data_IF_554471180049
#
_entry.id   IF_554471180049
#
_cell.length_a   1.000
_cell.length_b   1.000
_cell.length_c   1.000
_cell.angle_alpha   90.00
_cell.angle_beta   90.00
_cell.angle_gamma   90.00
#
_symmetry.space_group_name_H-M   'P 1'
#
loop_
_entity.id
_entity.type
_entity.pdbx_description
1 polymer ?
#
# COMPACT_ATOMS: atom_id res chain seq x y z
N UNK A 1 -0.75 0.74 18.96
CA UNK A 1 -0.82 -0.04 20.05
C UNK A 1 0.16 -1.54 19.59
N UNK A 2 1.30 -2.04 20.33
CA UNK A 2 1.88 -3.40 19.98
C UNK A 2 0.88 -4.56 20.34
N UNK A 3 0.77 -5.37 18.92
CA UNK A 3 -0.40 -6.87 19.02
C UNK A 3 1.01 -7.98 20.35
N UNK A 4 0.31 -8.45 20.84
CA UNK A 4 0.98 -9.51 22.18
C UNK A 4 0.56 -11.06 21.17
N UNK A 5 1.92 -11.61 21.41
CA UNK A 5 1.90 -13.26 20.97
C UNK A 5 1.07 -13.96 20.75
N UNK A 6 -0.80 -13.63 21.41
CA UNK A 6 -1.63 -14.20 21.54
C UNK A 6 -3.06 -13.58 21.07
N UNK A 7 -2.77 -12.24 20.25
CA UNK A 7 -3.47 -11.71 19.41
C UNK A 7 -3.89 -12.25 18.42
N UNK A 8 -5.26 -12.81 18.15
CA UNK A 8 -5.68 -13.35 16.29
C UNK A 8 -4.78 -12.61 15.07
N UNK A 9 -4.99 -10.75 15.41
CA UNK A 9 -4.63 -9.71 14.28
C UNK A 9 -3.01 -9.96 14.38
N UNK A 10 -2.74 -10.48 15.44
CA UNK A 10 -0.91 -10.78 15.17
C UNK A 10 -0.99 -11.20 14.44
N UNK A 11 -1.70 -12.49 14.56
CA UNK A 11 -1.26 -13.82 13.94
C UNK A 11 -1.59 -13.90 12.30
N UNK A 12 -2.59 -13.13 12.30
CA UNK A 12 -3.08 -13.14 10.79
C UNK A 12 -2.40 -12.40 10.01
N UNK A 13 -1.84 -10.82 10.40
CA UNK A 13 -0.82 -10.04 9.69
C UNK A 13 0.57 -10.49 9.65
N UNK A 14 0.80 -11.55 10.54
CA UNK A 14 2.10 -12.34 10.60
C UNK A 14 2.30 -13.05 9.09
N UNK A 15 1.41 -14.09 8.79
CA UNK A 15 1.12 -14.79 8.50
C UNK A 15 1.25 -13.97 6.58
N UNK A 16 0.08 -13.29 7.29
CA UNK A 16 -0.08 -12.21 5.50
C UNK A 16 0.80 -11.89 4.56
N UNK A 17 2.23 -11.58 5.82
CA UNK A 17 3.02 -10.85 5.49
C UNK A 17 4.53 -11.68 5.17
N UNK A 18 4.22 -12.88 5.71
CA UNK A 18 5.54 -13.90 5.75
C UNK A 18 5.06 -14.65 4.53
N UNK A 19 3.88 -15.25 4.12
CA UNK A 19 3.08 -15.59 2.32
C UNK A 19 3.43 -14.97 1.74
N UNK A 20 3.24 -13.76 1.82
CA UNK A 20 4.00 -13.06 0.30
C UNK A 20 5.32 -12.25 0.38
N UNK A 21 6.32 -13.09 1.57
CA UNK A 21 7.62 -13.06 1.19
C UNK A 21 8.08 -13.55 0.02
N UNK A 22 7.99 -13.61 -0.79
CA UNK A 22 7.90 -14.66 -2.04
C UNK A 22 9.17 -14.70 -2.35
N UNK A 23 10.28 -14.83 -1.16
CA UNK A 23 11.56 -15.03 -1.89
C UNK A 23 12.11 -16.51 -1.75
N UNK A 24 11.99 -17.72 -2.79
CA UNK A 24 12.51 -18.94 -2.89
C UNK A 24 13.51 -18.95 -2.66
N UNK A 25 14.40 -18.48 -2.14
CA UNK A 25 15.64 -18.61 -1.38
C UNK A 25 16.09 -17.57 -0.58
N UNK A 26 16.68 -17.64 0.72
CA UNK A 26 17.07 -17.02 2.08
C UNK A 26 17.46 -15.67 1.09
N UNK A 27 17.05 -13.96 1.85
CA UNK A 27 17.12 -14.23 3.17
C UNK A 27 15.78 -14.64 3.88
N UNK A 28 15.92 -15.14 5.42
CA UNK A 28 14.87 -15.32 6.04
C UNK A 28 14.37 -13.73 6.83
N UNK A 29 12.85 -13.82 6.74
CA UNK A 29 12.61 -12.88 7.00
C UNK A 29 11.86 -12.93 8.74
N UNK A 30 12.60 -12.08 9.20
CA UNK A 30 12.00 -12.59 10.88
C UNK A 30 10.78 -11.21 11.26
N UNK A 31 9.92 -11.38 11.48
CA UNK A 31 9.37 -10.73 12.28
C UNK A 31 9.48 -10.30 14.00
N UNK A 32 10.16 -8.97 14.13
CA UNK A 32 10.13 -8.67 15.77
C UNK A 32 9.21 -8.37 16.24
N UNK A 33 7.92 -7.52 15.75
CA UNK A 33 6.92 -6.63 16.25
C UNK A 33 5.87 -6.32 15.00
N UNK A 34 4.18 -6.47 15.94
CA UNK A 34 3.45 -5.82 15.01
C UNK A 34 2.18 -5.34 15.88
N UNK A 35 2.29 -3.69 15.29
CA UNK A 35 1.76 -2.12 15.89
C UNK A 35 0.32 -2.23 14.93
N UNK A 36 -0.56 -2.52 15.39
CA UNK A 36 -1.82 -2.04 15.66
C UNK A 36 -2.00 0.23 15.53
N UNK A 37 -1.84 0.78 14.46
CA UNK A 37 -1.95 1.87 13.87
C UNK A 37 -3.85 2.51 14.90
N UNK A 38 -3.69 3.54 15.60
CA UNK A 38 -4.86 4.30 16.14
C UNK A 38 -4.72 5.43 14.91
N UNK A 39 -5.55 5.46 14.19
CA UNK A 39 -6.04 6.48 13.50
C UNK A 39 -6.97 7.65 14.01
N UNK A 40 -6.57 9.13 13.44
CA UNK A 40 -7.60 9.96 13.95
C UNK A 40 -9.45 9.78 13.55
N UNK A 41 -10.44 10.34 13.88
CA UNK A 41 -11.63 9.93 12.84
C UNK A 41 -11.66 10.78 11.81
N UNK A 42 -11.04 12.02 12.32
CA UNK A 42 -10.46 12.84 10.80
C UNK A 42 -9.81 11.69 9.38
N UNK A 43 -8.52 11.18 10.23
CA UNK A 43 -7.89 10.16 8.86
C UNK A 43 -9.19 9.58 8.67
N UNK A 44 -9.60 8.68 8.91
CA UNK A 44 -10.81 7.48 8.66
C UNK A 44 -11.89 7.92 7.85
N UNK A 45 -12.42 9.07 8.39
CA UNK A 45 -13.25 9.79 7.56
C UNK A 45 -12.93 10.61 6.14
N UNK A 46 -11.71 11.14 5.81
CA UNK A 46 -11.19 11.36 4.96
C UNK A 46 -11.28 10.02 4.33
N UNK A 47 -10.60 8.92 4.58
CA UNK A 47 -10.68 7.88 3.75
C UNK A 47 -11.55 7.12 3.10
N UNK A 48 -12.63 6.88 4.27
CA UNK A 48 -13.78 6.54 3.90
C UNK A 48 -15.00 7.59 2.67
N UNK A 49 -14.74 8.57 3.20
CA UNK A 49 -15.28 9.86 2.16
C UNK A 49 -14.62 9.31 0.63
N UNK A 50 -13.25 9.52 0.50
CA UNK A 50 -12.66 8.91 -0.85
C UNK A 50 -13.17 7.84 -1.20
N UNK A 51 -13.32 6.58 -0.92
CA UNK A 51 -13.65 5.07 -1.17
C UNK A 51 -15.45 5.70 -1.73
N UNK A 52 -15.76 6.51 -0.98
CA UNK A 52 -17.52 6.86 -1.59
C UNK A 52 -17.75 7.59 -2.88
N UNK A 53 -16.67 8.79 -3.09
CA UNK A 53 -16.52 9.40 -4.31
C UNK A 53 -15.97 8.79 -5.56
N UNK A 54 -15.35 7.22 -4.56
CA UNK A 54 -14.61 6.28 -6.09
C UNK A 54 -15.75 5.62 -6.51
N UNK A 55 -16.40 4.79 -5.72
CA UNK A 55 -18.31 4.14 -5.51
C UNK A 55 -19.35 5.03 -6.17
N UNK A 56 -19.34 6.71 -5.98
CA UNK A 56 -19.90 7.36 -6.82
C UNK A 56 -20.10 7.76 -8.22
N UNK A 57 -18.65 7.38 -8.65
CA UNK A 57 -18.31 7.56 -10.05
C UNK A 57 -18.30 6.17 -10.94
N UNK A 58 -18.04 5.04 -10.05
CA UNK A 58 -17.78 4.03 -10.45
C UNK A 58 -18.62 3.37 -11.85
N UNK A 59 -18.77 3.32 -12.87
CA UNK A 59 -19.18 2.33 -13.96
C UNK A 59 -19.85 1.24 -13.32
N UNK A 60 -20.84 0.93 -13.81
CA UNK A 60 -20.82 -0.84 -13.09
C UNK A 60 -20.34 -1.89 -14.21
N UNK A 61 -19.66 -1.68 -15.17
CA UNK A 61 -18.50 -2.72 -15.68
C UNK A 61 -17.61 -2.34 -14.72
N UNK A 62 -17.58 -2.12 -14.00
CA UNK A 62 -16.12 -2.37 -12.51
C UNK A 62 -16.73 -3.13 -10.96
N UNK A 63 -17.35 -3.83 -11.09
CA UNK A 63 -18.04 -4.11 -9.72
C UNK A 63 -17.08 -4.04 -8.75
N UNK A 64 -16.02 -3.95 -8.40
CA UNK A 64 -15.55 -3.44 -6.85
C UNK A 64 -15.10 -2.31 -6.58
N UNK A 65 -15.25 -1.41 -7.86
CA UNK A 65 -15.56 -0.13 -7.88
C UNK A 65 -16.80 0.20 -6.97
N UNK A 66 -17.66 -0.47 -7.34
CA UNK A 66 -18.95 0.09 -7.29
C UNK A 66 -19.09 -0.55 -5.37
N UNK A 67 -18.47 -1.78 -5.53
CA UNK A 67 -18.74 -2.10 -4.10
C UNK A 67 -18.19 -1.88 -2.73
N UNK A 68 -16.54 -1.83 -2.86
CA UNK A 68 -15.67 -1.24 -2.13
C UNK A 68 -14.76 0.03 -2.31
N UNK A 69 -15.02 0.82 -3.44
CA UNK A 69 -13.48 1.04 -3.83
C UNK A 69 -12.34 0.48 -4.61
N UNK A 70 -12.83 -0.76 -5.47
CA UNK A 70 -11.62 -1.59 -5.37
C UNK A 70 -10.53 -1.75 -3.91
N UNK A 71 -10.89 -1.86 -2.80
CA UNK A 71 -10.42 -1.93 -1.89
C UNK A 71 -9.34 -2.80 -1.87
N UNK A 72 -7.99 -2.56 -1.55
CA UNK A 72 -7.29 -3.42 -1.11
C UNK A 72 -6.40 -3.90 -0.39
N UNK A 73 -5.61 -4.57 0.32
CA UNK A 73 -4.23 -4.77 1.13
C UNK A 73 -3.46 -4.71 0.36
N UNK A 74 -2.53 -3.61 1.20
CA UNK A 74 -1.29 -2.81 0.43
C UNK A 74 -0.28 -2.92 1.46
N UNK A 75 1.22 -2.96 0.66
CA UNK A 75 2.50 -2.88 1.39
C UNK A 75 3.35 -2.13 0.95
N UNK A 76 3.70 -1.47 2.40
CA UNK A 76 4.47 -0.28 2.24
C UNK A 76 5.80 -0.04 2.96
N UNK A 77 7.19 -0.53 2.27
CA UNK A 77 8.39 -0.44 3.32
C UNK A 77 8.91 1.11 3.39
N UNK A 78 9.34 1.32 4.89
CA UNK A 78 9.35 2.49 5.13
C UNK A 78 11.07 2.48 6.28
N UNK A 79 11.33 3.48 6.64
CA UNK A 79 12.66 3.60 7.80
C UNK A 79 11.91 4.03 8.81
N UNK A 80 12.87 3.91 9.78
CA UNK A 80 12.64 4.35 11.20
C UNK A 80 13.51 4.49 12.43
N UNK A 81 13.63 5.42 12.95
CA UNK A 81 15.19 5.93 13.75
C UNK A 81 14.46 6.25 14.73
N UNK A 82 13.30 5.22 15.35
CA UNK A 82 13.04 5.92 16.88
C UNK A 82 12.47 4.27 17.68
N UNK A 83 12.61 4.16 18.81
CA UNK A 83 12.26 3.14 20.28
C UNK A 83 11.27 2.88 20.51
N UNK A 84 10.43 3.11 18.93
CA UNK A 84 8.94 2.32 18.75
C UNK A 84 8.85 0.84 18.98
N UNK A 85 8.52 0.43 19.74
CA UNK A 85 8.01 -1.06 19.98
C UNK A 85 8.78 -1.28 21.08
N UNK A 86 10.16 -1.16 21.18
CA UNK A 86 10.75 -1.03 22.28
C UNK A 86 10.38 -0.98 24.19
N UNK A 87 10.32 -1.84 24.75
CA UNK A 87 9.80 -1.57 26.15
C UNK A 87 8.48 -0.84 26.70
N UNK A 88 7.60 -1.78 25.46
CA UNK A 88 6.42 -0.93 25.14
C UNK A 88 6.08 0.06 24.77
N UNK A 89 7.29 1.19 24.97
CA UNK A 89 7.44 2.14 23.57
C UNK A 89 6.14 2.41 22.63
N UNK A 90 4.94 3.01 22.49
CA UNK A 90 3.77 3.03 21.31
C UNK A 90 3.84 4.17 20.80
N UNK A 91 4.65 5.51 21.43
CA UNK A 91 4.73 6.93 21.04
C UNK A 91 4.99 6.64 19.40
N UNK A 92 4.46 7.92 18.72
CA UNK A 92 5.32 8.59 17.73
C UNK A 92 6.49 9.59 18.40
N UNK A 93 7.69 9.32 17.95
CA UNK A 93 8.53 10.43 18.11
C UNK A 93 8.14 11.56 17.45
N UNK A 94 8.77 12.66 17.75
CA UNK A 94 10.01 14.09 17.30
C UNK A 94 9.93 14.37 16.52
N UNK A 95 10.79 13.18 16.13
CA UNK A 95 11.99 13.66 14.93
C UNK A 95 11.65 13.56 13.40
N UNK A 96 10.52 14.21 13.25
CA UNK A 96 10.22 14.44 12.08
C UNK A 96 10.30 13.78 10.66
N UNK A 97 10.84 13.93 9.81
CA UNK A 97 11.41 13.57 8.65
C UNK A 97 12.14 12.20 8.73
N UNK A 98 13.24 12.26 9.95
CA UNK A 98 13.99 10.89 9.87
C UNK A 98 13.07 9.68 10.09
N UNK A 99 12.18 10.09 10.71
CA UNK A 99 11.53 8.78 10.84
C UNK A 99 10.26 8.51 10.02
N UNK A 100 10.23 7.86 9.02
CA UNK A 100 9.38 7.80 8.25
C UNK A 100 7.91 7.01 8.39
N UNK A 101 8.27 5.91 9.98
CA UNK A 101 7.20 5.68 10.62
C UNK A 101 6.20 6.66 10.61
N UNK A 102 6.86 7.46 11.80
CA UNK A 102 6.13 8.07 12.32
C UNK A 102 5.81 9.42 11.78
N UNK A 103 6.39 10.08 10.99
CA UNK A 103 5.83 10.92 9.75
C UNK A 103 4.94 10.46 9.43
N UNK A 104 4.92 9.21 8.26
CA UNK A 104 3.83 9.09 7.90
C UNK A 104 2.28 9.02 8.43
N UNK A 105 2.66 8.14 9.79
CA UNK A 105 1.35 7.77 10.65
C UNK A 105 0.64 9.51 11.30
N UNK A 106 1.60 10.34 11.45
CA UNK A 106 1.30 11.95 11.74
C UNK A 106 0.48 12.85 10.53
N UNK A 107 1.51 12.46 9.48
CA UNK A 107 1.45 13.22 8.38
C UNK A 107 0.62 13.25 7.39
N UNK A 108 0.49 11.76 6.98
CA UNK A 108 -0.08 10.85 5.79
C UNK A 108 1.40 11.10 5.02
N UNK A 109 0.49 10.45 3.74
CA UNK A 109 1.80 9.92 2.42
C UNK A 109 1.50 10.70 1.39
N UNK A 110 1.60 12.03 2.24
CA UNK A 110 1.19 13.33 0.89
C UNK A 110 3.17 13.66 0.59
N UNK A 111 4.40 13.50 1.62
CA UNK A 111 5.32 14.08 1.33
C UNK A 111 6.21 12.88 0.83
N UNK A 112 5.72 11.85 -0.05
CA UNK A 112 6.36 11.01 -0.67
C UNK A 112 5.92 10.74 -2.22
N UNK A 113 5.07 11.21 -2.40
CA UNK A 113 4.43 11.05 -3.94
C UNK A 113 5.44 12.33 -4.29
N UNK A 114 6.07 11.57 -5.19
CA UNK A 114 7.34 11.35 -5.90
C UNK A 114 6.36 12.51 -7.23
N UNK A 115 7.05 13.87 -8.20
CA UNK A 115 6.70 14.54 -8.37
C UNK A 115 5.86 13.99 -9.75
N UNK A 116 4.80 14.02 -9.61
CA UNK A 116 3.78 13.25 -10.92
C UNK A 116 3.46 11.76 -11.19
N UNK A 117 4.47 11.14 -10.20
CA UNK A 117 4.28 9.34 -10.27
C UNK A 117 3.55 9.08 -9.63
N UNK A 118 3.21 9.80 -8.03
CA UNK A 118 2.52 9.16 -7.40
C UNK A 118 2.79 8.29 -5.96
N UNK A 119 2.55 7.56 -4.99
CA UNK A 119 2.61 6.73 -4.19
C UNK A 119 3.08 5.50 -4.14
N UNK A 120 4.04 4.89 -4.70
CA UNK A 120 4.03 3.01 -4.92
C UNK A 120 3.78 2.45 -3.78
N UNK A 121 2.14 1.51 -3.61
CA UNK A 121 2.52 0.06 -2.86
C UNK A 121 2.25 -0.49 -3.41
N UNK A 122 2.89 -1.73 -2.66
CA UNK A 122 2.90 -3.27 -3.14
C UNK A 122 1.52 -4.04 -2.83
N UNK A 123 1.55 -5.49 -3.74
CA UNK A 123 0.90 -6.64 -3.30
C UNK A 123 1.64 -7.51 -2.25
N UNK A 124 3.03 -7.44 -2.39
CA UNK A 124 3.22 -8.32 -1.43
C UNK A 124 4.88 -7.55 -0.67
N UNK A 125 5.35 -8.08 0.12
CA UNK A 125 6.00 -7.97 1.15
C UNK A 125 7.48 -8.18 0.60
N UNK A 126 7.69 -8.76 0.20
CA UNK A 126 8.92 -9.36 -0.91
C UNK A 126 9.40 -8.28 -1.91
N UNK A 127 8.19 -7.83 -2.48
CA UNK A 127 8.30 -5.99 -3.68
C UNK A 127 8.39 -5.05 -2.72
N UNK A 128 7.64 -4.83 -1.78
CA UNK A 128 8.00 -3.67 -0.76
C UNK A 128 9.15 -3.54 -0.04
N UNK A 129 9.85 -4.64 0.48
CA UNK A 129 11.26 -4.59 0.45
C UNK A 129 12.21 -4.13 -0.28
N UNK A 130 11.94 -5.02 -1.74
CA UNK A 130 13.28 -4.71 -2.65
C UNK A 130 13.07 -3.25 -2.95
N UNK A 131 11.72 -2.60 -3.23
CA UNK A 131 11.39 -0.94 -3.76
C UNK A 131 11.64 -0.16 -3.17
N UNK A 132 12.54 -0.77 -1.84
CA UNK A 132 12.92 0.49 -0.83
C UNK A 132 14.62 0.45 -0.69
N UNK A 133 14.84 1.72 -1.23
CA UNK A 133 16.87 2.26 -0.71
C UNK A 133 16.31 2.60 0.39
N UNK A 134 17.26 2.54 1.09
CA UNK A 134 17.48 3.65 2.52
C UNK A 134 18.98 3.74 2.10
N UNK A 135 19.13 4.97 2.95
CA UNK A 135 20.63 4.87 3.07
C UNK A 135 21.46 4.69 4.08
N UNK A 136 22.77 4.41 4.11
CA UNK A 136 23.48 3.38 5.21
C UNK A 136 23.25 4.29 6.12
N UNK A 137 22.92 5.71 6.73
CA UNK A 137 22.36 6.38 7.95
C UNK A 137 21.37 5.92 8.34
N UNK A 138 20.43 5.68 7.35
CA UNK A 138 19.01 4.97 7.83
C UNK A 138 18.95 4.09 8.11
N UNK A 139 19.86 2.74 7.33
CA UNK A 139 20.33 1.41 8.23
C UNK A 139 21.32 1.33 9.66
N UNK A 140 21.56 2.23 9.39
CA UNK A 140 22.64 2.45 10.94
C UNK A 140 21.46 2.89 11.78
N UNK A 141 20.80 3.83 11.60
CA UNK A 141 19.91 4.38 12.77
C UNK A 141 18.66 3.10 13.39
N UNK A 142 18.53 2.48 12.36
CA UNK A 142 17.49 1.25 12.32
C UNK A 142 18.01 0.22 12.98
N UNK A 143 19.29 -0.07 13.23
CA UNK A 143 20.36 -1.01 13.47
C UNK A 143 19.93 -2.46 12.37
N UNK A 144 19.96 -2.16 11.40
CA UNK A 144 19.50 -3.42 10.24
C UNK A 144 17.84 -3.74 10.66
N UNK A 145 16.86 -3.18 10.92
CA UNK A 145 15.49 -3.18 10.88
C UNK A 145 15.17 -2.86 10.11
N UNK A 146 14.06 -3.41 9.69
CA UNK A 146 13.05 -2.36 8.58
C UNK A 146 11.76 -2.24 9.42
N UNK A 147 10.89 -1.23 9.04
CA UNK A 147 9.42 -1.09 9.17
C UNK A 147 8.47 -1.31 7.68
N UNK A 148 7.46 -1.69 8.04
CA UNK A 148 6.13 -2.22 6.76
C UNK A 148 5.70 -1.69 7.30
N UNK A 149 4.31 -0.55 6.82
CA UNK A 149 3.03 -0.58 7.24
C UNK A 149 2.60 -1.60 6.08
N UNK A 150 1.26 -1.86 6.56
CA UNK A 150 0.29 -2.59 6.30
C UNK A 150 -1.00 -1.67 6.02
N UNK A 151 -1.55 -1.52 4.61
CA UNK A 151 -2.39 -0.36 4.59
C UNK A 151 -3.27 -1.18 3.77
N UNK A 152 -4.84 -0.64 4.25
CA UNK A 152 -6.35 -0.26 3.17
C UNK A 152 -5.46 0.54 1.99
N UNK A 153 -5.90 -0.26 0.86
CA UNK A 153 -5.63 0.95 -0.05
C UNK A 153 -6.56 0.84 -1.47
N UNK A 154 -7.67 1.98 -1.10
CA UNK A 154 -8.86 2.75 -2.26
C UNK A 154 -8.11 2.84 -3.88
N UNK A 155 -8.13 1.67 -4.59
CA UNK A 155 -7.29 1.62 -5.94
C UNK A 155 -8.27 2.27 -6.79
N UNK A 156 -9.49 2.46 -6.52
CA UNK A 156 -10.59 3.03 -7.25
C UNK A 156 -10.17 2.59 -9.41
N UNK A 157 -10.75 3.03 -10.01
CA UNK A 157 -10.00 2.66 -11.83
C UNK A 157 -8.91 2.65 -11.83
N UNK A 158 -8.15 1.60 -11.75
CA UNK A 158 -6.54 1.32 -12.28
C UNK A 158 -6.48 1.32 -13.70
N UNK A 159 -5.30 1.98 -14.10
CA UNK A 159 -4.59 2.09 -15.48
C UNK A 159 -3.54 1.31 -15.40
N UNK A 160 -4.27 0.04 -16.38
CA UNK A 160 -2.75 -1.14 -16.34
C UNK A 160 -1.49 -0.21 -17.31
N UNK A 161 -0.44 -0.75 -16.98
CA UNK A 161 0.57 -0.09 -17.42
C UNK A 161 1.15 -1.31 -17.86
N UNK A 162 0.88 -1.79 -19.32
CA UNK A 162 1.57 -2.56 -20.51
C UNK A 162 1.07 -3.13 -21.58
N UNK A 163 -0.19 -2.71 -21.94
CA UNK A 163 -0.89 -3.25 -23.29
C UNK A 163 -0.91 -1.90 -23.68
N UNK A 164 0.45 -1.63 -24.91
CA UNK A 164 0.31 -0.91 -25.93
C UNK A 164 0.21 -2.46 -26.88
N UNK A 165 -0.87 -1.99 -27.82
CA UNK A 165 -1.98 -2.77 -28.95
C UNK A 165 -1.29 -4.16 -29.42
N UNK A 166 -1.41 -5.24 -29.34
CA UNK A 166 -1.59 -6.31 -30.35
C UNK A 166 -2.67 -7.33 -29.96
N UNK A 167 -3.30 -7.77 -30.67
CA UNK A 167 -4.37 -9.38 -30.42
C UNK A 167 -4.40 -9.79 -28.85
N UNK A 168 -6.09 -9.62 -28.32
CA UNK A 168 -6.53 -10.86 -28.71
C UNK A 168 -8.03 -10.63 -29.23
N UNK A 169 -8.21 -10.58 -30.29
CA UNK A 169 -9.51 -10.50 -30.93
C UNK A 169 -10.07 -11.98 -31.42
N UNK A 170 -10.58 -12.13 -31.09
CA UNK A 170 -12.02 -13.11 -30.94
C UNK A 170 -12.87 -13.54 -30.53
N UNK A 171 -14.06 -13.27 -30.57
CA UNK A 171 -15.29 -14.09 -29.99
C UNK A 171 -15.26 -13.63 -28.51
N UNK A 172 -16.19 -12.43 -28.35
CA UNK A 172 -17.82 -12.47 -27.52
C UNK A 172 -18.57 -10.53 -28.17
N UNK A 173 -19.10 -11.29 -29.81
CA UNK A 173 -19.85 -10.17 -29.90
C UNK A 173 -21.04 -9.48 -28.93
N UNK A 174 -20.59 -8.54 -28.68
CA UNK A 174 -21.95 -7.95 -27.87
C UNK A 174 -21.87 -6.19 -28.15
N UNK A 175 -21.48 -5.51 -29.08
CA UNK A 175 -21.35 -4.06 -29.53
C UNK A 175 -22.90 -3.91 -29.60
N UNK A 176 -23.67 -3.03 -28.99
CA UNK A 176 -24.64 -2.12 -30.00
C UNK A 176 -24.32 -0.88 -29.36
N UNK A 177 -23.47 0.02 -29.52
CA UNK A 177 -23.58 1.44 -29.77
C UNK A 177 -24.76 2.39 -28.95
N UNK A 178 -23.54 3.28 -28.40
CA UNK A 178 -24.75 4.92 -28.64
C UNK A 178 -23.54 5.65 -28.69
N UNK A 179 -23.12 5.99 -29.68
CA UNK A 179 -22.14 7.05 -29.60
C UNK A 179 -22.56 8.58 -30.02
N UNK A 180 -22.66 9.14 -28.87
CA UNK A 180 -23.66 10.53 -28.96
C UNK A 180 -23.50 11.33 -27.36
N UNK A 181 -22.18 11.38 -26.96
CA UNK A 181 -21.81 12.09 -25.74
C UNK A 181 -20.37 12.43 -25.76
N UNK A 182 -19.80 13.24 -25.85
CA UNK A 182 -18.32 13.82 -25.42
C UNK A 182 -17.56 12.86 -24.48
N UNK A 183 -16.31 12.42 -24.68
CA UNK A 183 -15.89 11.46 -23.79
C UNK A 183 -14.74 12.19 -23.04
N UNK A 184 -15.25 13.26 -22.59
CA UNK A 184 -14.33 14.17 -21.40
C UNK A 184 -13.76 13.16 -19.90
N UNK A 185 -12.45 12.60 -20.34
CA UNK A 185 -11.86 12.37 -19.20
C UNK A 185 -11.45 11.65 -18.19
N UNK A 186 -12.04 10.14 -18.57
CA UNK A 186 -12.11 9.50 -17.78
C UNK A 186 -11.00 8.89 -16.65
N UNK A 187 -10.94 10.05 -15.55
CA UNK A 187 -10.00 10.17 -14.98
C UNK A 187 -9.62 8.90 -13.99
N UNK A 188 -8.88 8.35 -13.91
CA UNK A 188 -7.62 7.27 -13.23
C UNK A 188 -7.65 7.52 -12.10
N UNK A 189 -7.95 6.67 -10.60
CA UNK A 189 -7.43 6.52 -9.47
C UNK A 189 -5.78 6.38 -9.44
N UNK A 190 -5.53 5.66 -9.62
CA UNK A 190 -4.15 4.84 -9.72
C UNK A 190 -3.73 4.20 -10.97
N UNK A 191 -2.47 3.98 -11.10
CA UNK A 191 -1.90 3.17 -12.30
C UNK A 191 -0.99 1.62 -11.68
N UNK A 192 -1.12 1.09 -12.70
CA UNK A 192 0.09 -0.07 -12.34
C UNK A 192 0.86 -0.08 -12.90
N UNK A 193 1.80 -0.57 -11.65
CA UNK A 193 3.51 -0.48 -12.28
C UNK A 193 3.79 -1.47 -13.31
N UNK A 194 5.03 -2.21 -13.07
CA UNK A 194 5.48 -3.53 -13.89
C UNK A 194 4.72 -4.26 -13.52
N UNK A 195 4.04 -5.36 -14.43
CA UNK A 195 3.58 -6.34 -13.95
C UNK A 195 4.47 -7.17 -13.23
N UNK A 196 4.24 -8.14 -12.13
CA UNK A 196 5.09 -8.86 -11.31
C UNK A 196 5.15 -10.51 -11.70
N UNK A 197 5.40 -10.93 -11.35
CA UNK A 197 5.73 -12.57 -11.41
C UNK A 197 3.95 -13.21 -11.12
N UNK A 198 3.65 -12.46 -10.23
CA UNK A 198 1.99 -12.93 -9.40
C UNK A 198 1.10 -12.20 -9.93
N UNK A 199 1.18 -11.29 -10.29
CA UNK A 199 -0.30 -10.07 -10.63
C UNK A 199 0.20 -9.16 -11.08
N UNK A 200 -0.59 -8.61 -11.85
CA UNK A 200 -0.62 -7.05 -12.95
C UNK A 200 -0.91 -5.86 -11.81
N UNK A 201 -1.24 -5.96 -10.85
CA UNK A 201 -1.07 -4.98 -9.81
C UNK A 201 0.22 -5.43 -8.53
N UNK A 202 1.53 -5.95 -8.42
CA UNK A 202 2.70 -6.47 -7.72
C UNK A 202 2.74 -4.86 -7.50
N UNK A 203 2.60 -3.61 -8.35
CA UNK A 203 2.87 -2.44 -8.31
C UNK A 203 1.55 -1.28 -8.33
N UNK A 204 1.34 -0.72 -7.12
CA UNK A 204 0.31 0.31 -7.63
C UNK A 204 0.38 1.64 -7.15
N UNK A 205 0.52 2.55 -8.00
CA UNK A 205 0.71 4.49 -7.61
C UNK A 205 -0.62 4.73 -7.53
N UNK A 206 -0.54 5.23 -6.43
CA UNK A 206 -1.57 5.98 -6.00
C UNK A 206 -1.77 7.84 -5.80
N UNK A 207 -2.65 8.69 -6.75
CA UNK A 207 -2.28 10.08 -6.66
C UNK A 207 -2.49 10.85 -5.59
N UNK A 208 -4.15 10.08 -4.83
CA UNK A 208 -4.65 10.96 -3.49
C UNK A 208 -4.47 10.26 -2.24
N UNK A 209 -3.52 11.29 -1.57
CA UNK A 209 -2.85 10.51 -0.29
C UNK A 209 -4.25 10.22 0.98
N UNK A 210 -5.53 10.62 0.45
CA UNK A 210 -6.45 10.23 1.00
C UNK A 210 -7.25 8.89 0.48
N UNK A 211 -6.25 8.28 -0.54
CA UNK A 211 -6.61 6.52 -0.83
C UNK A 211 -5.88 5.68 0.06
N UNK A 212 -5.13 6.15 1.24
CA UNK A 212 -4.36 5.10 1.75
C UNK A 212 -4.52 5.56 3.48
N UNK A 213 -4.90 4.39 4.03
CA UNK A 213 -5.20 3.94 5.63
C UNK A 213 -4.50 3.12 6.21
N UNK A 214 -2.74 3.72 6.93
CA UNK A 214 -2.20 2.60 7.48
C UNK A 214 -2.95 1.71 8.47
N UNK A 215 -2.77 0.16 8.73
CA UNK A 215 -3.58 -0.22 9.42
C UNK A 215 -2.11 -0.80 10.89
N UNK A 216 -1.65 -1.40 10.42
CA UNK A 216 -0.12 -1.88 11.36
C UNK A 216 0.79 -1.63 10.73
N UNK A 217 1.97 -1.63 11.57
CA UNK A 217 3.42 -1.30 11.55
C UNK A 217 3.84 -2.61 11.80
N UNK A 218 4.69 -3.42 11.07
CA UNK A 218 5.03 -4.94 11.38
C UNK A 218 6.76 -4.38 11.22
N UNK A 219 7.76 -4.43 12.65
CA UNK A 219 8.94 -4.52 12.61
C UNK A 219 9.42 -5.48 12.26
N UNK A 220 10.77 -5.52 11.42
CA UNK A 220 11.16 -7.18 10.79
C UNK A 220 12.63 -6.72 10.54
N UNK A 221 13.62 -8.17 10.66
CA UNK A 221 14.47 -8.18 9.92
C UNK A 221 14.35 -9.03 8.82
N UNK A 222 15.88 -9.05 8.03
CA UNK A 222 15.96 -10.14 6.69
C UNK A 222 17.73 -10.30 6.98
N UNK A 223 17.98 -11.74 7.40
CA UNK A 223 18.65 -11.81 7.36
C UNK A 223 19.80 -12.48 6.50
N UNK A 224 20.63 -11.91 5.94
CA UNK A 224 21.45 -11.69 4.83
C UNK A 224 22.61 -12.82 4.85
#
# INVERSE_FOLDING_TARGET
SELGPDDSGRNIVEIIFQSSWLKKKSPVCHVDRILKVRNTQRTIARFESYRESVKSRASRRNPRCVADGNELLRFYCTTFACSIGTRGSTSLCGAGLLCGVCSTIRNGFGHKMDDGRGLCTTATSGRAHDCMSATEEEKAASRGRRAMLVCRVIAGKVRMGGSSKVADAEDNEEEQEEWGGESVGERYDSVAGMAGVYSNLDELYVFNPKAILPCFVVIYRVEE
#
